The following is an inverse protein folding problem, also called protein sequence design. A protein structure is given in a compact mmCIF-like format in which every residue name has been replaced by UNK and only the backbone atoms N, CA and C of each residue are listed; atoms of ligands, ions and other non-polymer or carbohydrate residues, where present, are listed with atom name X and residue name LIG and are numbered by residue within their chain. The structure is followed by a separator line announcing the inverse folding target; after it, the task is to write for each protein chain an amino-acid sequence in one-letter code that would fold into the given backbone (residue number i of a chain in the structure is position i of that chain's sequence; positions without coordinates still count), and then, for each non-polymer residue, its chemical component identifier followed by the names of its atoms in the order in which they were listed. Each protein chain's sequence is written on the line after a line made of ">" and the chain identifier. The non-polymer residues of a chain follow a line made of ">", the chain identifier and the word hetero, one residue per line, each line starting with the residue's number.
data_IF_309308840682
#
_entry.id   IF_309308840682
#
_cell.length_a   1.000
_cell.length_b   1.000
_cell.length_c   1.000
_cell.angle_alpha   90.00
_cell.angle_beta   90.00
_cell.angle_gamma   90.00
#
_symmetry.space_group_name_H-M   'P 1'
#
loop_
_entity.id
_entity.type
_entity.pdbx_description
1 polymer ?
#
# COMPACT_ATOMS: atom_id res chain seq x y z
N UNK A 1 3.20 1.87 -14.94
CA UNK A 1 3.71 1.27 -13.57
C UNK A 1 4.64 1.07 -12.70
N UNK A 2 4.91 2.22 -11.98
CA UNK A 2 5.40 3.11 -11.07
C UNK A 2 5.37 2.27 -9.15
N UNK A 3 5.86 1.02 -9.32
CA UNK A 3 4.86 0.55 -7.91
C UNK A 3 5.82 0.95 -6.42
N UNK A 4 5.25 1.28 -5.72
CA UNK A 4 5.76 2.03 -4.75
C UNK A 4 5.38 1.11 -3.28
N UNK A 5 5.91 0.30 -2.34
CA UNK A 5 6.14 -0.42 -1.41
C UNK A 5 6.31 0.36 0.11
N UNK A 6 5.30 0.81 0.88
CA UNK A 6 5.20 1.49 2.08
C UNK A 6 6.11 0.65 3.10
N UNK A 7 6.62 0.59 4.46
CA UNK A 7 6.90 0.42 5.83
C UNK A 7 5.63 -0.51 6.27
N UNK A 8 5.76 -1.63 6.84
CA UNK A 8 4.63 -2.50 7.57
C UNK A 8 4.18 -1.65 8.83
N UNK A 9 2.72 -1.41 8.93
CA UNK A 9 2.39 -0.71 9.68
C UNK A 9 0.70 -1.56 10.13
N UNK A 10 0.66 -1.39 11.60
CA UNK A 10 -1.06 -1.99 12.02
C UNK A 10 -2.39 -1.43 11.33
N UNK A 11 -3.08 -2.18 10.39
CA UNK A 11 -4.34 -1.62 9.75
C UNK A 11 -5.17 -2.85 9.45
N UNK A 12 -6.12 -2.61 8.79
CA UNK A 12 -7.41 -3.65 8.37
C UNK A 12 -6.46 -4.03 7.11
N UNK A 13 -6.26 -4.94 6.33
CA UNK A 13 -5.90 -5.45 5.34
C UNK A 13 -7.15 -5.66 3.95
N UNK A 14 -7.03 -4.53 2.89
CA UNK A 14 -8.23 -4.15 2.32
C UNK A 14 -8.81 -5.76 1.18
N UNK A 15 -7.76 -6.83 1.69
CA UNK A 15 -8.55 -8.16 0.75
C UNK A 15 -8.92 -8.82 1.53
N UNK A 16 -8.45 -9.07 2.72
CA UNK A 16 -9.40 -10.07 3.86
C UNK A 16 -9.85 -9.63 4.85
N UNK A 17 -10.09 -8.47 5.41
CA UNK A 17 -10.62 -7.44 6.18
C UNK A 17 -10.14 -7.65 7.44
N UNK A 18 -8.97 -8.26 7.75
CA UNK A 18 -8.52 -8.98 8.95
C UNK A 18 -7.47 -7.36 9.53
N UNK A 19 -7.81 -6.94 11.07
CA UNK A 19 -6.72 -6.19 11.30
C UNK A 19 -5.66 -7.28 12.13
N UNK A 20 -4.52 -6.65 10.92
CA UNK A 20 -2.75 -7.26 11.36
C UNK A 20 -1.89 -6.37 11.05
N UNK A 21 -0.62 -6.67 10.64
CA UNK A 21 0.77 -6.07 10.23
C UNK A 21 0.06 -6.38 8.52
N UNK A 22 0.19 -5.13 8.11
CA UNK A 22 -0.27 -4.68 6.97
C UNK A 22 1.09 -4.04 6.39
N UNK A 23 1.41 -3.87 4.87
CA UNK A 23 1.77 -2.58 4.33
C UNK A 23 0.96 -1.89 2.84
N UNK A 24 1.50 -1.15 3.03
CA UNK A 24 0.53 -0.02 1.68
C UNK A 24 1.71 -0.47 0.03
N UNK A 25 1.09 -0.48 -0.66
CA UNK A 25 1.71 -0.98 -1.87
C UNK A 25 0.62 -0.03 -2.68
N UNK A 26 1.32 0.25 -3.75
CA UNK A 26 0.53 1.49 -4.58
C UNK A 26 1.32 1.98 -6.00
N UNK A 27 0.86 2.25 -6.78
CA UNK A 27 0.98 2.37 -8.73
C UNK A 27 1.30 3.86 -8.13
N UNK A 28 2.22 4.71 -8.68
CA UNK A 28 2.37 6.30 -8.70
C UNK A 28 1.57 6.81 -9.77
N UNK A 29 1.95 6.05 -10.84
CA UNK A 29 1.18 6.49 -11.88
C UNK A 29 -0.30 6.91 -12.23
N UNK A 30 -0.94 5.66 -11.45
CA UNK A 30 -2.53 5.64 -11.27
C UNK A 30 -3.06 6.52 -10.07
N UNK A 31 -1.93 6.75 -8.98
CA UNK A 31 -2.39 6.56 -7.86
C UNK A 31 -3.50 5.87 -7.12
N UNK A 32 -3.29 4.30 -7.40
CA UNK A 32 -3.76 3.37 -6.87
C UNK A 32 -3.03 2.65 -5.69
N UNK A 33 -3.65 2.61 -4.43
CA UNK A 33 -3.24 2.29 -3.43
C UNK A 33 -4.19 0.41 -3.21
N UNK A 34 -3.16 -0.22 -2.76
CA UNK A 34 -3.73 -1.79 -1.81
C UNK A 34 -3.30 -1.50 -0.54
N UNK A 35 -3.78 -2.18 0.39
CA UNK A 35 -3.07 -1.93 2.06
C UNK A 35 -3.61 -3.67 2.25
N UNK A 36 -2.32 -4.73 2.08
CA UNK A 36 -1.93 -6.18 2.35
C UNK A 36 -1.50 -6.43 3.53
N UNK A 37 -1.60 -7.71 3.58
CA UNK A 37 -1.00 -8.35 4.88
C UNK A 37 -0.49 -9.16 4.58
N UNK A 38 0.65 -9.89 5.43
CA UNK A 38 1.71 -11.12 5.01
C UNK A 38 1.05 -12.29 4.67
N UNK A 39 -0.53 -12.64 5.07
CA UNK A 39 -0.86 -13.18 4.64
C UNK A 39 -1.43 -13.76 3.27
N UNK A 40 -1.81 -12.88 2.96
CA UNK A 40 -2.63 -12.18 1.69
C UNK A 40 -1.65 -12.42 0.81
N UNK A 41 -0.54 -11.47 1.23
CA UNK A 41 1.00 -11.17 0.44
C UNK A 41 1.86 -12.62 -0.52
N UNK A 42 1.60 -13.06 0.55
CA UNK A 42 1.95 -15.09 0.56
C UNK A 42 0.93 -15.54 -0.84
N UNK A 43 -0.16 -15.82 -0.70
CA UNK A 43 -1.42 -16.09 -1.23
C UNK A 43 -1.04 -15.74 -2.82
N UNK A 44 -0.63 -14.28 -2.77
CA UNK A 44 -0.61 -13.54 -4.15
C UNK A 44 0.76 -13.19 -4.82
N UNK A 45 1.48 -13.89 -3.69
CA UNK A 45 2.93 -14.24 -4.36
C UNK A 45 3.87 -14.41 -5.39
N UNK A 46 2.38 -14.94 -6.13
CA UNK A 46 2.21 -15.30 -8.07
C UNK A 46 1.57 -14.96 -8.65
N UNK A 47 0.56 -13.90 -8.14
CA UNK A 47 0.40 -13.08 -9.25
C UNK A 47 0.59 -11.93 -9.12
N UNK A 48 0.94 -10.98 -10.06
CA UNK A 48 1.78 -9.88 -10.64
C UNK A 48 1.08 -8.59 -9.80
N UNK A 49 1.73 -8.04 -9.23
CA UNK A 49 1.00 -6.93 -8.59
C UNK A 49 0.55 -5.89 -8.87
N UNK A 50 0.55 -5.72 -10.15
CA UNK A 50 -0.22 -4.95 -11.03
C UNK A 50 -1.39 -5.21 -10.88
N UNK A 51 -1.70 -6.61 -10.76
CA UNK A 51 -3.19 -7.05 -10.84
C UNK A 51 -3.75 -6.68 -9.56
N UNK A 52 -3.12 -7.00 -8.45
CA UNK A 52 -3.71 -6.57 -7.29
C UNK A 52 -3.99 -5.37 -6.87
N UNK A 53 -3.19 -4.55 -7.52
CA UNK A 53 -3.37 -2.72 -7.51
C UNK A 53 -5.09 -2.81 -8.16
N UNK A 54 -4.73 -3.58 -9.83
CA UNK A 54 -6.10 -2.96 -10.38
C UNK A 54 -7.59 -3.65 -9.51
N UNK A 55 -7.17 -4.92 -8.74
CA UNK A 55 -8.32 -5.43 -8.69
C UNK A 55 -8.55 -4.56 -6.88
N UNK A 56 -7.84 -5.04 -6.19
CA UNK A 56 -8.48 -3.98 -4.56
C UNK A 56 -7.62 -2.69 -4.52
N UNK A 57 -7.11 -2.28 -5.32
CA UNK A 57 -6.69 -1.29 -5.01
C UNK A 57 -8.10 0.10 -5.20
N UNK A 58 -7.64 0.89 -4.52
CA UNK A 58 -8.60 2.09 -4.43
C UNK A 58 -7.87 3.52 -5.14
N UNK A 59 -8.40 4.15 -5.44
CA UNK A 59 -7.63 5.73 -5.91
C UNK A 59 -7.07 6.29 -4.46
N UNK A 60 -6.00 6.58 -3.81
CA UNK A 60 -6.05 7.29 -2.99
C UNK A 60 -5.62 8.67 -4.17
N UNK A 61 -6.22 9.61 -3.79
CA UNK A 61 -6.38 10.77 -4.05
C UNK A 61 -5.47 12.13 -3.28
N UNK A 62 -5.39 11.30 -2.24
CA UNK A 62 -3.69 12.12 -1.02
C UNK A 62 -2.70 11.43 -2.06
N UNK A 63 -1.61 12.98 -2.39
CA UNK A 63 -0.52 12.23 -3.54
C UNK A 63 0.35 11.85 -2.71
N UNK A 64 0.85 10.74 -2.72
CA UNK A 64 2.25 10.01 -2.12
C UNK A 64 2.99 11.21 -1.36
N UNK A 65 2.74 11.52 -0.35
CA UNK A 65 3.94 11.92 0.70
C UNK A 65 5.38 10.90 1.00
N UNK A 66 6.44 10.93 0.44
CA UNK A 66 7.77 10.12 0.55
C UNK A 66 7.53 10.06 2.02
N UNK A 67 8.04 8.87 2.60
CA UNK A 67 7.55 8.90 4.12
C UNK A 67 8.80 9.46 4.86
N UNK A 68 8.67 10.53 5.55
CA UNK A 68 9.24 11.42 5.73
C UNK A 68 10.37 12.40 5.89
N UNK A 69 10.44 13.49 5.78
CA UNK A 69 11.41 14.43 5.78
C UNK A 69 10.81 15.15 7.26
N UNK A 70 12.02 14.98 8.17
CA UNK A 70 11.93 15.45 9.27
C UNK A 70 10.78 17.00 9.91
N UNK A 71 9.56 16.24 10.72
CA UNK A 71 9.52 17.50 11.22
C UNK A 71 10.54 18.40 12.37
N UNK A 72 11.34 18.56 12.10
CA UNK A 72 12.10 19.18 13.01
C UNK A 72 11.67 20.79 11.87
N UNK A 73 11.76 21.87 12.47
CA UNK A 73 11.01 23.31 12.34
C UNK A 73 9.70 23.61 11.94
N UNK A 74 9.43 24.10 12.30
CA UNK A 74 8.93 25.42 12.56
C UNK A 74 8.10 25.74 13.55
N UNK A 75 8.51 26.58 14.71
CA UNK A 75 8.46 27.54 15.20
C UNK A 75 7.41 27.44 16.47
#
# INVERSE_FOLDING_TARGET
>A
MRIKISATFYDKCDICGKESLVFKVGDEDTKKIVVICEECSKKYANSRISEIIDKFGRKDEESFYPGIKNLSENN
#
